data_IF_397345158938
#
_entry.id   IF_397345158938
#
_cell.length_a   1.000
_cell.length_b   1.000
_cell.length_c   1.000
_cell.angle_alpha   90.00
_cell.angle_beta   90.00
_cell.angle_gamma   90.00
#
_symmetry.space_group_name_H-M   'P 1'
#
loop_
_entity.id
_entity.type
_entity.pdbx_description
1 polymer ?
#
# COMPACT_ATOMS: atom_id res chain seq x y z
N UNK A 1 -13.96 15.38 -9.75
CA UNK A 1 -14.60 15.27 -8.75
C UNK A 1 -14.16 13.70 -8.70
N UNK A 2 -13.67 13.50 -7.62
CA UNK A 2 -13.43 11.60 -7.87
C UNK A 2 -14.26 11.66 -6.23
N UNK A 3 -15.35 10.69 -6.57
CA UNK A 3 -16.15 10.23 -5.82
C UNK A 3 -16.20 9.30 -4.90
N UNK A 4 -14.73 8.66 -4.98
CA UNK A 4 -13.96 7.82 -4.31
C UNK A 4 -12.95 7.88 -4.27
N UNK A 5 -11.64 8.18 -3.28
CA UNK A 5 -10.50 7.61 -3.27
C UNK A 5 -10.12 6.64 -2.43
N UNK A 6 -11.06 5.92 -2.07
CA UNK A 6 -10.78 3.74 -1.23
C UNK A 6 -12.39 3.76 -1.10
N UNK A 7 -11.97 2.25 -1.54
CA UNK A 7 -12.64 1.58 -1.50
C UNK A 7 -12.73 0.86 -0.47
N UNK A 8 -13.85 0.22 0.58
CA UNK A 8 -13.78 -0.53 1.60
C UNK A 8 -14.84 -1.80 1.14
N UNK A 9 -14.64 -3.00 1.03
CA UNK A 9 -15.54 -4.02 1.27
C UNK A 9 -16.00 -4.08 2.69
N UNK A 10 -15.53 -3.89 3.66
CA UNK A 10 -15.86 -4.18 5.12
C UNK A 10 -15.16 -2.74 5.96
N UNK A 11 -16.28 -2.43 6.94
CA UNK A 11 -15.39 -1.36 7.98
C UNK A 11 -14.20 -2.16 9.15
N UNK A 12 -13.33 -1.93 8.44
CA UNK A 12 -12.28 -2.32 9.90
C UNK A 12 -12.89 -1.95 11.38
N UNK A 13 -12.59 -2.63 12.36
CA UNK A 13 -13.15 -2.42 13.76
C UNK A 13 -11.82 -2.32 14.18
N UNK A 14 -10.44 -1.82 13.43
CA UNK A 14 -9.44 -1.51 13.65
C UNK A 14 -9.31 0.01 14.61
N UNK A 15 -8.11 0.16 15.45
CA UNK A 15 -8.14 1.58 16.28
C UNK A 15 -6.55 2.13 15.41
N UNK A 16 -5.68 1.52 15.13
CA UNK A 16 -4.64 1.75 14.63
C UNK A 16 -4.28 1.09 12.65
N UNK A 17 -3.96 2.18 12.55
CA UNK A 17 -3.41 1.66 10.46
C UNK A 17 -1.46 1.70 10.68
N UNK A 18 -0.90 0.43 10.67
CA UNK A 18 0.51 0.68 10.69
C UNK A 18 0.57 0.53 9.01
N UNK A 19 0.94 1.81 8.71
CA UNK A 19 1.92 2.08 6.95
C UNK A 19 3.39 1.79 6.95
N UNK A 20 3.41 1.05 5.98
CA UNK A 20 4.90 1.07 5.28
C UNK A 20 5.25 0.72 3.96
N UNK A 21 5.47 1.49 3.49
CA UNK A 21 6.16 2.23 2.36
C UNK A 21 6.92 1.60 1.61
N UNK A 22 6.46 0.78 0.20
CA UNK A 22 7.77 0.32 -0.91
C UNK A 22 8.45 1.56 -1.33
N UNK A 23 10.10 1.34 -1.28
CA UNK A 23 10.61 1.71 -1.93
C UNK A 23 10.73 3.45 -1.41
N UNK A 24 10.69 4.05 0.18
CA UNK A 24 10.49 5.44 0.46
C UNK A 24 12.64 5.80 0.25
N UNK A 25 12.51 7.21 0.25
CA UNK A 25 13.97 7.22 0.51
C UNK A 25 14.52 6.94 1.73
N UNK A 26 14.03 6.64 3.03
CA UNK A 26 13.82 6.14 4.48
C UNK A 26 13.35 4.80 4.44
N UNK A 27 13.90 4.14 3.65
CA UNK A 27 13.78 2.34 3.31
C UNK A 27 15.05 1.66 3.16
N UNK A 28 16.00 2.03 3.80
CA UNK A 28 17.31 1.47 3.61
C UNK A 28 16.78 -0.25 4.13
N UNK A 29 17.51 -1.03 3.89
CA UNK A 29 17.37 -2.63 4.15
C UNK A 29 15.82 -3.04 3.87
N UNK A 30 14.97 -2.49 3.24
CA UNK A 30 13.74 -2.97 3.40
C UNK A 30 12.83 -2.98 4.17
N UNK A 31 13.02 -2.11 5.61
CA UNK A 31 12.82 -2.75 6.99
C UNK A 31 11.72 -1.93 6.96
N UNK A 32 11.20 -0.96 6.64
CA UNK A 32 9.95 -0.06 6.73
C UNK A 32 8.87 -0.70 6.02
N UNK A 33 9.34 -1.14 4.38
CA UNK A 33 8.27 -2.02 3.47
C UNK A 33 7.97 -3.28 3.90
N UNK A 34 8.98 -3.96 4.23
CA UNK A 34 9.26 -5.45 4.96
C UNK A 34 8.06 -5.63 5.85
N UNK A 35 7.89 -4.99 7.19
CA UNK A 35 7.38 -4.87 7.82
C UNK A 35 5.75 -5.51 7.75
N UNK A 36 5.07 -4.76 6.73
CA UNK A 36 3.95 -4.64 7.00
C UNK A 36 3.54 -5.89 6.02
N UNK A 37 3.99 -6.20 5.14
CA UNK A 37 4.26 -7.55 4.21
C UNK A 37 4.08 -8.84 5.18
N UNK A 38 5.73 -8.62 6.13
CA UNK A 38 5.51 -9.51 6.91
C UNK A 38 4.63 -10.27 7.84
N UNK A 39 3.59 -9.03 8.37
CA UNK A 39 2.73 -8.98 9.30
C UNK A 39 1.27 -9.21 8.60
N UNK A 40 1.37 -8.32 7.30
CA UNK A 40 -0.19 -9.78 5.95
C UNK A 40 -0.21 -11.01 6.15
N UNK A 41 1.30 -11.59 5.70
CA UNK A 41 1.63 -12.79 5.85
C UNK A 41 1.26 -13.56 6.52
N UNK A 42 2.52 -13.12 8.12
CA UNK A 42 2.43 -13.92 9.03
C UNK A 42 1.26 -14.07 10.04
N UNK A 43 -0.22 -12.84 9.65
CA UNK A 43 -1.22 -12.54 10.36
C UNK A 43 -2.63 -13.13 9.53
N UNK A 44 -2.07 -13.80 8.25
CA UNK A 44 -3.01 -14.06 7.35
C UNK A 44 -4.12 -13.04 7.69
N UNK A 45 -3.74 -11.72 7.03
CA UNK A 45 -4.68 -10.96 7.32
C UNK A 45 -5.35 -10.68 6.12
N UNK A 46 -6.50 -10.36 6.56
CA UNK A 46 -7.67 -10.08 5.19
C UNK A 46 -7.81 -8.72 4.46
N UNK A 47 -7.68 -8.98 3.01
CA UNK A 47 -7.49 -7.53 2.13
C UNK A 47 -9.60 -7.35 2.45
N UNK A 48 -9.21 -5.92 2.94
CA UNK A 48 -10.99 -5.19 3.22
C UNK A 48 -10.87 -3.90 2.24
N UNK A 49 -9.94 -3.49 1.84
CA UNK A 49 -10.07 -2.12 1.03
C UNK A 49 -8.71 -2.08 -0.12
N UNK A 50 -9.10 -1.04 -0.70
CA UNK A 50 -7.95 -0.84 -1.77
C UNK A 50 -8.10 1.17 -2.55
N UNK A 51 -7.13 1.36 -2.67
CA UNK A 51 -7.32 3.13 -3.19
C UNK A 51 -7.87 2.81 -4.67
N UNK A 52 -8.82 3.62 -4.94
CA UNK A 52 -8.85 3.64 -6.28
C UNK A 52 -7.60 3.89 -7.32
N UNK A 53 -8.02 3.24 -8.70
CA UNK A 53 -6.71 3.40 -9.74
C UNK A 53 -6.35 4.59 -10.25
N UNK A 54 -7.40 5.89 -10.41
CA UNK A 54 -6.64 6.94 -10.19
C UNK A 54 -5.87 7.52 -9.57
N UNK A 55 -5.93 7.49 -8.08
CA UNK A 55 -5.36 7.59 -6.99
C UNK A 55 -3.61 7.13 -7.40
N UNK A 56 -3.28 5.86 -7.99
CA UNK A 56 -2.30 5.51 -8.21
C UNK A 56 -1.78 6.11 -9.42
N UNK A 57 -2.63 6.62 -10.53
CA UNK A 57 -2.05 7.47 -11.35
C UNK A 57 -1.88 8.66 -10.98
N UNK A 58 -2.47 9.16 -9.78
CA UNK A 58 -2.19 10.65 -9.53
C UNK A 58 -0.66 10.72 -8.78
N UNK A 59 -1.00 10.10 -7.96
CA UNK A 59 0.37 10.00 -6.83
C UNK A 59 1.74 9.21 -7.39
N UNK A 60 1.37 8.75 -8.58
CA UNK A 60 2.88 7.82 -8.93
C UNK A 60 3.61 8.39 -10.74
N UNK A 61 4.04 9.32 -10.89
CA UNK A 61 4.32 10.15 -12.20
C UNK A 61 5.87 9.20 -12.24
N UNK A 62 5.24 8.59 -13.58
CA UNK A 62 6.34 7.71 -14.62
C UNK A 62 7.42 7.93 -14.58
N UNK A 63 7.74 9.57 -14.98
CA UNK A 63 8.79 10.07 -15.74
C UNK A 63 9.66 11.23 -14.53
N UNK A 64 9.38 11.41 -13.43
CA UNK A 64 10.30 12.05 -12.68
C UNK A 64 11.65 11.55 -12.96
N UNK A 65 12.55 12.49 -12.99
CA UNK A 65 14.33 12.43 -13.03
C UNK A 65 14.23 11.97 -11.45
N UNK A 66 15.68 10.90 -11.57
CA UNK A 66 15.97 10.74 -10.15
C UNK A 66 14.76 9.64 -9.44
N UNK A 67 13.71 9.56 -9.89
CA UNK A 67 13.29 8.33 -8.76
C UNK A 67 12.45 7.58 -9.63
N UNK A 68 13.33 7.18 -10.09
CA UNK A 68 13.51 5.67 -11.26
C UNK A 68 13.14 4.49 -9.93
N UNK A 69 13.49 3.93 -9.32
CA UNK A 69 13.16 3.01 -8.29
C UNK A 69 12.07 2.93 -7.35
N UNK A 70 11.67 4.46 -7.38
CA UNK A 70 10.50 5.00 -6.40
C UNK A 70 8.96 4.69 -7.22
N UNK A 71 9.20 4.94 -8.52
CA UNK A 71 8.27 5.59 -9.72
C UNK A 71 7.42 4.49 -10.81
N UNK A 72 8.94 4.17 -11.09
CA UNK A 72 8.47 2.88 -12.27
C UNK A 72 8.01 1.70 -11.63
N UNK A 73 6.30 1.10 -11.97
CA UNK A 73 6.14 -0.13 -11.72
C UNK A 73 7.10 -0.71 -12.17
N UNK A 74 6.96 -2.03 -11.74
CA UNK A 74 7.80 -3.62 -12.26
C UNK A 74 6.72 -4.31 -12.95
N UNK A 75 7.17 -4.80 -14.04
CA UNK A 75 6.72 -6.05 -14.64
C UNK A 75 7.86 -7.27 -14.45
N UNK A 76 6.92 -8.78 -14.48
CA UNK A 76 7.63 -9.69 -14.71
C UNK A 76 7.96 -9.95 -16.42
N UNK A 77 9.11 -10.60 -16.15
CA UNK A 77 8.87 -11.25 -18.20
C UNK A 77 8.58 -12.35 -17.70
N UNK A 78 8.47 -13.67 -18.74
CA UNK A 78 8.14 -14.83 -19.43
C UNK A 78 8.77 -14.96 -20.60
N UNK A 79 9.74 -15.70 -20.82
CA UNK A 79 10.14 -15.66 -22.16
C UNK A 79 10.52 -14.59 -23.14
N UNK A 80 10.80 -13.51 -22.41
CA UNK A 80 11.07 -12.06 -23.02
C UNK A 80 9.83 -11.38 -23.48
N UNK A 81 8.50 -11.64 -23.03
CA UNK A 81 7.40 -10.89 -22.90
C UNK A 81 7.05 -10.32 -21.82
N UNK A 82 6.42 -9.11 -21.10
CA UNK A 82 5.73 -8.77 -20.03
C UNK A 82 4.55 -9.83 -19.81
N UNK A 83 4.66 -10.56 -18.44
CA UNK A 83 3.77 -11.50 -18.23
C UNK A 83 3.32 -10.65 -16.95
N UNK A 84 3.25 -9.99 -16.64
CA UNK A 84 2.56 -9.31 -15.46
C UNK A 84 2.32 -7.49 -15.39
N UNK A 85 1.28 -7.39 -14.99
CA UNK A 85 0.63 -6.06 -15.11
C UNK A 85 1.06 -5.18 -14.95
N UNK A 86 1.81 -4.13 -15.20
CA UNK A 86 2.66 -2.89 -14.31
C UNK A 86 1.63 -2.15 -13.52
N UNK A 87 1.53 -2.91 -12.34
CA UNK A 87 0.48 -2.95 -11.56
C UNK A 87 0.78 -1.99 -10.40
N UNK A 88 0.46 -0.90 -9.68
CA UNK A 88 1.08 -0.07 -8.17
C UNK A 88 -0.64 -0.64 -7.12
N UNK A 89 -0.09 -0.99 -5.89
CA UNK A 89 -1.10 -1.76 -5.19
C UNK A 89 -1.36 -1.33 -3.95
N UNK A 90 -2.52 0.11 -4.13
CA UNK A 90 -2.86 0.63 -2.42
C UNK A 90 -3.69 0.25 -1.54
N UNK A 91 -3.09 -1.73 -0.94
CA UNK A 91 -4.30 -1.91 -0.64
C UNK A 91 -4.23 -1.84 0.89
N UNK A 92 -5.62 -2.22 1.56
CA UNK A 92 -5.81 -2.18 3.16
C UNK A 92 -5.97 -3.34 3.21
N UNK A 93 -5.47 -4.09 4.70
CA UNK A 93 -5.57 -5.66 5.41
C UNK A 93 -5.92 -5.13 6.53
N UNK A 94 -6.82 -6.25 7.24
CA UNK A 94 -7.50 -6.24 8.89
C UNK A 94 -6.65 -7.40 9.38
N UNK A 95 -5.48 -7.54 10.31
CA UNK A 95 -4.70 -8.48 10.92
C UNK A 95 -5.94 -8.77 11.82
N UNK A 96 -5.92 -10.43 11.48
CA UNK A 96 -7.02 -11.12 12.25
C UNK A 96 -6.78 -11.30 14.01
N UNK A 97 -8.10 -11.36 14.28
CA UNK A 97 -7.98 -11.53 15.84
C UNK A 97 -6.97 -12.67 16.57
N UNK A 98 -6.23 -13.41 15.53
CA UNK A 98 -5.37 -14.67 16.78
C UNK A 98 -4.32 -13.68 17.79
N UNK A 99 -3.99 -12.50 16.80
CA UNK A 99 -3.18 -12.36 18.30
C UNK A 99 -3.57 -11.31 19.28
N UNK A 100 -3.36 -12.09 20.43
CA UNK A 100 -3.39 -11.74 22.11
C UNK A 100 -3.28 -10.37 22.24
N UNK A 101 -2.16 -10.57 21.37
CA UNK A 101 -0.76 -9.85 21.97
C UNK A 101 -0.52 -7.99 21.06
N UNK A 102 -1.06 -8.20 20.12
CA UNK A 102 -1.03 -6.56 19.72
C UNK A 102 -2.08 -6.07 19.94
N UNK A 103 -1.98 -4.64 21.47
CA UNK A 103 -2.33 -3.94 21.81
C UNK A 103 -3.28 -2.78 20.71
N UNK A 104 -4.62 -3.48 20.48
CA UNK A 104 -5.53 -2.71 19.25
C UNK A 104 -5.70 -3.45 17.47
N UNK A 105 -6.68 -3.70 16.95
CA UNK A 105 -6.66 -3.94 15.97
C UNK A 105 -5.99 -3.08 14.71
N UNK A 106 -5.54 -3.55 13.69
CA UNK A 106 -4.68 -2.88 12.94
C UNK A 106 -4.84 -3.03 11.89
N UNK A 107 -5.22 -2.29 10.76
CA UNK A 107 -4.95 -2.07 9.33
C UNK A 107 -3.39 -1.81 8.83
N UNK A 108 -3.45 -2.39 7.39
CA UNK A 108 -1.98 -2.34 7.01
C UNK A 108 -2.17 -1.96 5.85
N UNK A 109 -1.40 -1.05 5.04
CA UNK A 109 -1.36 0.22 3.63
C UNK A 109 0.59 -0.52 3.28
N UNK A 110 0.64 -0.45 1.97
CA UNK A 110 1.98 -0.18 1.65
C UNK A 110 1.48 0.66 0.18
N UNK A 111 2.45 2.12 0.13
CA UNK A 111 3.08 2.76 -1.29
C UNK A 111 2.79 4.25 -0.90
N UNK A 112 3.53 5.14 -1.19
CA UNK A 112 3.43 6.82 -0.95
C UNK A 112 4.30 7.31 -2.10
N UNK A 113 3.73 8.61 -1.85
CA UNK A 113 4.14 10.20 -1.47
C UNK A 113 3.59 10.80 -1.60
N UNK A 114 2.47 10.98 -2.46
CA UNK A 114 1.44 12.32 -3.07
C UNK A 114 0.53 11.84 -2.26
N UNK A 115 -0.17 11.22 -2.05
CA UNK A 115 -1.67 10.70 -1.32
C UNK A 115 -1.15 11.32 0.17
N UNK A 116 -0.72 11.62 1.03
CA UNK A 116 -0.80 11.90 2.72
C UNK A 116 -1.15 12.98 2.36
N UNK A 117 -1.09 14.24 1.61
CA UNK A 117 -1.79 15.51 1.21
C UNK A 117 -3.67 15.26 1.46
N UNK A 118 -3.75 14.05 -0.07
CA UNK A 118 -5.19 13.92 0.05
C UNK A 118 -6.04 13.05 1.06
N UNK A 119 -5.23 12.36 2.21
CA UNK A 119 -5.61 11.51 3.71
C UNK A 119 -5.56 12.35 4.10
N UNK A 120 -4.89 13.34 4.57
CA UNK A 120 -4.77 14.61 5.93
C UNK A 120 -5.83 15.91 5.34
N UNK A 121 -6.08 16.02 4.12
CA UNK A 121 -7.53 17.29 3.43
C UNK A 121 -8.55 16.55 4.06
N UNK A 122 -9.16 15.66 5.02
CA UNK A 122 -10.59 15.34 5.85
C UNK A 122 -9.84 15.37 7.01
N UNK A 123 -10.09 16.24 8.03
CA UNK A 123 -10.28 16.77 9.15
C UNK A 123 -10.96 17.91 9.49
#
# INVERSE_FOLDING_TARGET
MADSLVTFQSKPEAQYLLAGWRRQWSNGGRISSGLPRYLIEKLEAKKIGEMDRTVSELCYPFQLAGTHDTYRPKTSYLDGLPAGPLERENAFYEAGKRVKHLPGRGALTSDRTLCQSLLSGHQ
#
